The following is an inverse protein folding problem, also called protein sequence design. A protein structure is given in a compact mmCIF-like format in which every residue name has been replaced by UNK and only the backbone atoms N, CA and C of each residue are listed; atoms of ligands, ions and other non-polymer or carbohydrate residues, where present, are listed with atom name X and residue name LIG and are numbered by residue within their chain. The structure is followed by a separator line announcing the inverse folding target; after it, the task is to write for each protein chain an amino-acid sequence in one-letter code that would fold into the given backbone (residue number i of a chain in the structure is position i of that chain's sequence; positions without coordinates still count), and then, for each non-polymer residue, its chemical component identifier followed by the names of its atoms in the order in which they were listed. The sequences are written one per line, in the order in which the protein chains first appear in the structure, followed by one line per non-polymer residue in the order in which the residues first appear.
data_IF_432863732297
#
_entry.id   IF_432863732297
#
_cell.length_a   1.000
_cell.length_b   1.000
_cell.length_c   1.000
_cell.angle_alpha   90.00
_cell.angle_beta   90.00
_cell.angle_gamma   90.00
#
_symmetry.space_group_name_H-M   'P 1'
#
loop_
_entity.id
_entity.type
_entity.pdbx_description
1 polymer ?
#
# COMPACT_ATOMS: atom_id res chain seq x y z
N UNK A 1 -7.86 23.41 -18.96
CA UNK A 1 -6.75 24.48 -17.64
C UNK A 1 -5.36 25.11 -18.14
N UNK A 2 -5.88 26.60 -17.89
CA UNK A 2 -4.93 27.42 -18.51
C UNK A 2 -4.40 27.94 -17.48
N UNK A 3 -2.90 27.51 -17.70
CA UNK A 3 -2.27 27.95 -16.40
C UNK A 3 -1.52 29.25 -16.91
N UNK A 4 -1.13 29.93 -15.48
CA UNK A 4 0.39 31.55 -15.99
C UNK A 4 1.46 29.99 -16.13
N UNK A 5 1.73 30.43 -17.36
CA UNK A 5 3.40 29.71 -17.68
C UNK A 5 4.50 29.35 -16.45
N UNK A 6 4.79 31.29 -16.05
CA UNK A 6 5.89 31.14 -15.22
C UNK A 6 5.76 30.91 -13.99
N UNK A 7 4.39 31.06 -13.50
CA UNK A 7 4.04 29.95 -11.98
C UNK A 7 4.32 28.09 -12.10
N UNK A 8 3.40 28.39 -13.01
CA UNK A 8 4.07 26.38 -13.27
C UNK A 8 5.35 26.04 -13.52
N UNK A 9 6.19 26.77 -14.37
CA UNK A 9 7.54 26.57 -14.42
C UNK A 9 8.37 26.81 -12.82
N UNK A 10 8.17 27.57 -12.29
CA UNK A 10 8.65 27.98 -11.05
C UNK A 10 8.44 26.75 -10.20
N UNK A 11 7.14 26.47 -9.87
CA UNK A 11 6.73 25.05 -8.91
C UNK A 11 7.63 24.19 -9.77
N UNK A 12 7.29 23.98 -11.34
CA UNK A 12 8.36 22.32 -11.90
C UNK A 12 9.17 22.50 -11.74
N UNK A 13 10.13 23.62 -11.71
CA UNK A 13 11.69 23.72 -11.33
C UNK A 13 12.08 23.31 -9.87
N UNK A 14 10.93 23.40 -8.79
CA UNK A 14 11.10 23.33 -7.37
C UNK A 14 11.20 21.89 -6.83
N UNK A 15 9.96 21.54 -8.21
CA UNK A 15 9.99 19.89 -7.50
C UNK A 15 10.71 18.91 -8.53
N UNK A 16 11.62 19.68 -9.44
CA UNK A 16 12.16 18.61 -10.80
C UNK A 16 12.96 17.43 -10.15
N UNK A 17 13.61 17.12 -8.66
CA UNK A 17 14.28 16.41 -8.44
C UNK A 17 12.89 15.47 -7.71
N UNK A 18 12.08 15.72 -7.62
CA UNK A 18 11.33 14.70 -7.13
C UNK A 18 10.51 13.31 -8.43
N UNK A 19 11.26 12.14 -8.30
CA UNK A 19 11.06 11.24 -8.84
C UNK A 19 9.36 10.37 -8.46
N UNK A 20 8.89 10.37 -9.98
CA UNK A 20 7.78 9.29 -9.56
C UNK A 20 7.95 7.91 -10.46
N UNK A 21 7.52 7.38 -9.38
CA UNK A 21 7.53 5.49 -10.41
C UNK A 21 7.03 5.27 -12.06
N UNK A 22 5.78 6.27 -12.04
CA UNK A 22 5.23 5.82 -13.06
C UNK A 22 5.90 6.81 -14.51
N UNK A 23 5.35 5.47 -15.57
CA UNK A 23 5.46 6.13 -17.02
C UNK A 23 4.34 6.47 -17.57
N UNK A 24 3.45 6.10 -16.86
CA UNK A 24 2.31 6.82 -17.80
C UNK A 24 2.36 8.38 -17.81
N UNK A 25 1.59 8.68 -18.71
CA UNK A 25 1.86 9.93 -19.28
C UNK A 25 0.29 10.76 -18.78
N UNK A 26 0.81 11.95 -17.44
CA UNK A 26 -0.21 12.49 -16.92
C UNK A 26 -0.13 13.79 -17.41
N UNK A 27 -1.28 14.62 -16.63
CA UNK A 27 -1.69 15.77 -17.19
C UNK A 27 -0.28 16.47 -15.98
N UNK A 28 -0.03 17.66 -16.60
CA UNK A 28 1.27 18.43 -15.69
C UNK A 28 0.61 18.49 -14.33
N UNK A 29 -0.85 18.59 -14.37
CA UNK A 29 -0.89 19.13 -13.10
C UNK A 29 -1.23 18.20 -11.98
N UNK A 30 -1.69 16.71 -12.83
CA UNK A 30 -1.76 15.50 -11.61
C UNK A 30 -0.44 15.20 -11.21
N UNK A 31 0.71 15.50 -12.30
CA UNK A 31 2.31 15.24 -12.87
C UNK A 31 3.26 15.68 -11.08
N UNK A 32 2.60 17.41 -11.36
CA UNK A 32 3.39 18.45 -10.46
C UNK A 32 2.47 18.25 -9.00
N UNK A 33 1.23 17.63 -8.83
CA UNK A 33 0.43 17.14 -7.73
C UNK A 33 1.31 16.36 -6.81
N UNK A 34 1.43 15.10 -7.64
CA UNK A 34 1.88 14.18 -7.42
C UNK A 34 3.64 14.33 -6.65
N UNK A 35 4.07 14.81 -7.40
CA UNK A 35 5.82 15.74 -7.10
C UNK A 35 5.58 16.79 -5.30
N UNK A 36 4.79 17.09 -5.66
CA UNK A 36 4.42 18.03 -4.22
C UNK A 36 3.92 16.94 -2.93
N UNK A 37 2.91 16.26 -3.51
CA UNK A 37 2.61 15.03 -2.03
C UNK A 37 3.56 14.39 -1.87
N UNK A 38 4.42 13.72 -2.70
CA UNK A 38 5.38 12.52 -2.20
C UNK A 38 6.60 13.99 -1.42
N UNK A 39 7.08 14.49 -1.87
CA UNK A 39 7.79 15.38 -1.36
C UNK A 39 7.42 15.76 0.45
N UNK A 40 6.20 16.06 0.60
CA UNK A 40 5.87 16.01 1.66
C UNK A 40 5.83 15.33 2.45
N UNK A 41 5.30 13.65 1.69
CA UNK A 41 5.33 12.31 2.43
C UNK A 41 6.88 11.78 2.80
N UNK A 42 7.56 12.30 2.18
CA UNK A 42 8.90 12.12 2.37
C UNK A 42 9.48 13.03 3.96
N UNK A 43 9.34 14.26 3.93
CA UNK A 43 8.90 15.05 4.96
C UNK A 43 8.45 15.03 5.99
N UNK A 44 7.03 13.77 5.93
CA UNK A 44 6.06 13.25 7.28
C UNK A 44 5.39 14.89 7.68
N UNK A 45 5.53 15.78 6.42
CA UNK A 45 4.42 16.49 6.60
C UNK A 45 2.53 16.26 6.33
N UNK A 46 1.37 16.75 7.13
CA UNK A 46 0.35 16.65 6.26
C UNK A 46 0.42 17.25 5.23
N UNK A 47 -0.27 16.98 4.70
CA UNK A 47 -1.00 17.73 3.31
C UNK A 47 -2.45 17.95 2.66
N UNK A 48 -2.99 18.50 2.46
CA UNK A 48 -4.53 18.64 1.77
C UNK A 48 -4.40 19.11 0.36
N UNK A 49 -4.99 18.63 -0.66
CA UNK A 49 -4.56 18.95 -2.28
C UNK A 49 -6.24 18.95 -2.47
N UNK A 50 -6.53 20.00 -2.90
CA UNK A 50 -7.72 19.78 -3.43
C UNK A 50 -7.91 20.48 -4.91
N UNK A 51 -8.41 19.92 -5.53
CA UNK A 51 -9.10 19.91 -6.97
C UNK A 51 -10.44 20.15 -7.23
N UNK A 52 -11.25 21.48 -7.65
CA UNK A 52 -12.44 21.72 -7.88
C UNK A 52 -12.81 21.29 -9.00
N UNK A 53 -14.19 20.20 -9.24
CA UNK A 53 -14.32 19.78 -10.07
C UNK A 53 -13.55 18.81 -11.11
N UNK A 54 -12.49 18.46 -10.54
CA UNK A 54 -11.48 17.37 -10.92
C UNK A 54 -11.44 15.88 -10.54
N UNK A 55 -12.70 14.91 -10.71
CA UNK A 55 -13.02 13.73 -10.09
C UNK A 55 -11.47 12.56 -10.74
N UNK A 56 -11.68 12.99 -11.92
CA UNK A 56 -10.84 12.66 -12.30
C UNK A 56 -9.30 12.30 -12.25
N UNK A 57 -9.04 13.53 -11.96
CA UNK A 57 -7.54 13.91 -11.54
C UNK A 57 -7.26 13.53 -10.04
N UNK A 58 -8.30 13.24 -9.14
CA UNK A 58 -8.00 13.03 -8.24
C UNK A 58 -7.88 11.14 -7.93
N UNK A 59 -8.80 10.36 -9.08
CA UNK A 59 -8.34 8.92 -8.97
C UNK A 59 -7.48 8.48 -9.85
N UNK A 60 -6.82 9.37 -10.71
CA UNK A 60 -5.12 9.41 -11.63
C UNK A 60 -4.24 9.84 -10.00
N UNK A 61 -4.35 10.72 -9.35
CA UNK A 61 -3.34 10.84 -8.40
C UNK A 61 -3.37 9.49 -6.92
N UNK A 62 -4.69 8.72 -7.08
CA UNK A 62 -4.49 8.20 -5.73
C UNK A 62 -3.94 6.55 -6.51
N UNK A 63 -4.34 6.44 -7.93
CA UNK A 63 -3.99 5.03 -8.19
C UNK A 63 -2.32 5.13 -8.38
N UNK A 64 -2.01 6.35 -8.45
CA UNK A 64 -0.32 6.71 -8.46
C UNK A 64 0.45 6.45 -7.33
N UNK A 65 -0.34 7.08 -6.32
CA UNK A 65 -0.20 7.12 -5.07
C UNK A 65 -0.33 5.81 -4.22
N UNK A 66 -1.26 4.79 -4.84
CA UNK A 66 -0.87 4.00 -4.34
C UNK A 66 0.41 2.97 -4.91
N UNK A 67 0.62 3.06 -5.62
CA UNK A 67 2.51 2.36 -6.31
C UNK A 67 3.38 2.57 -5.35
N UNK A 68 3.62 4.22 -5.54
CA UNK A 68 4.29 4.81 -4.84
C UNK A 68 4.64 4.43 -3.28
N UNK A 69 3.85 4.37 -2.09
CA UNK A 69 3.24 3.95 -1.25
C UNK A 69 3.45 2.28 -1.36
N UNK A 70 2.89 1.68 -1.76
CA UNK A 70 3.52 0.43 -2.03
C UNK A 70 5.34 -0.10 -2.15
N UNK A 71 5.22 0.87 -2.38
CA UNK A 71 6.67 0.66 -3.21
C UNK A 71 8.19 1.29 -1.78
N UNK A 72 7.75 2.12 -1.37
CA UNK A 72 8.20 2.65 -0.05
C UNK A 72 8.27 1.88 0.81
N UNK A 73 7.19 0.65 0.66
CA UNK A 73 6.30 -0.13 2.20
C UNK A 73 7.46 -1.00 1.58
N UNK A 74 7.50 -1.69 0.72
CA UNK A 74 8.08 -2.69 -0.05
C UNK A 74 9.80 -2.06 0.28
N UNK A 75 10.42 -1.43 0.08
CA UNK A 75 11.83 -1.01 0.07
C UNK A 75 12.24 -1.18 1.52
N UNK A 76 11.17 -0.07 2.29
CA UNK A 76 12.28 1.11 3.38
C UNK A 76 11.21 0.13 4.88
N UNK A 77 10.20 -0.85 4.65
CA UNK A 77 9.16 -1.56 5.60
C UNK A 77 9.60 -2.84 5.87
N UNK A 78 9.78 -3.20 5.00
CA UNK A 78 9.94 -4.65 4.50
C UNK A 78 10.16 -5.51 6.11
N UNK A 79 9.77 -6.68 6.37
CA UNK A 79 10.34 -7.43 7.94
C UNK A 79 10.40 -9.18 7.30
N UNK A 80 11.15 -9.59 8.43
CA UNK A 80 11.28 -11.30 8.20
C UNK A 80 10.19 -11.63 8.86
N UNK A 81 9.70 -12.64 8.77
CA UNK A 81 8.74 -13.46 9.67
C UNK A 81 9.33 -13.41 11.11
N UNK A 82 8.35 -13.04 11.69
CA UNK A 82 9.01 -13.00 13.42
C UNK A 82 9.51 -14.75 13.86
N UNK A 83 8.35 -15.61 13.85
CA UNK A 83 8.61 -17.13 13.81
C UNK A 83 8.28 -17.84 12.87
N UNK A 84 8.64 -19.30 12.49
CA UNK A 84 8.04 -20.12 11.83
C UNK A 84 7.48 -21.05 12.99
N UNK A 85 6.63 -21.64 12.60
CA UNK A 85 5.66 -22.26 13.31
C UNK A 85 5.12 -23.42 13.11
N UNK A 86 4.86 -24.98 13.60
CA UNK A 86 4.83 -25.78 13.08
C UNK A 86 3.15 -25.86 12.77
N UNK A 87 3.13 -26.53 11.68
CA UNK A 87 1.47 -26.86 10.72
C UNK A 87 1.50 -25.06 9.78
N UNK A 88 3.14 -24.58 10.16
CA UNK A 88 2.78 -23.32 8.66
C UNK A 88 3.14 -23.53 7.49
N UNK A 89 2.65 -23.53 6.10
CA UNK A 89 2.36 -24.12 5.06
C UNK A 89 3.70 -22.62 4.58
N UNK A 90 4.77 -23.47 4.03
CA UNK A 90 5.39 -22.54 3.21
C UNK A 90 5.87 -23.21 1.59
N UNK A 91 6.43 -21.81 0.58
CA UNK A 91 6.22 -22.37 -0.50
C UNK A 91 7.77 -22.23 -0.94
N UNK A 92 8.43 -22.82 -1.48
CA UNK A 92 10.07 -22.86 -2.01
C UNK A 92 10.26 -21.86 -3.06
N UNK A 93 10.51 -21.13 -3.15
CA UNK A 93 11.10 -20.04 -4.40
C UNK A 93 11.38 -20.49 -5.63
N UNK A 94 12.35 -21.55 -5.41
CA UNK A 94 13.39 -22.23 -5.87
C UNK A 94 12.61 -23.22 -7.56
N UNK A 95 11.49 -23.80 -6.51
CA UNK A 95 10.89 -25.33 -7.21
C UNK A 95 9.55 -25.12 -7.16
N UNK A 96 8.96 -23.91 -6.38
CA UNK A 96 7.66 -23.75 -6.51
C UNK A 96 7.16 -24.78 -5.52
N UNK A 97 7.65 -25.66 -5.11
CA UNK A 97 7.06 -26.65 -4.25
C UNK A 97 6.29 -26.58 -2.52
N UNK A 98 5.06 -26.73 -2.63
CA UNK A 98 4.67 -26.49 -1.05
C UNK A 98 5.36 -27.37 0.13
N UNK A 99 5.94 -26.90 1.13
CA UNK A 99 6.24 -27.43 2.39
C UNK A 99 5.28 -27.49 3.27
N UNK A 100 5.42 -28.23 4.83
CA UNK A 100 4.49 -28.27 5.69
C UNK A 100 5.33 -28.17 6.97
N UNK A 101 5.29 -27.03 7.91
CA UNK A 101 6.80 -27.19 9.53
C UNK A 101 5.93 -28.89 10.26
N UNK A 102 6.63 -29.70 10.10
CA UNK A 102 6.26 -30.37 11.00
C UNK A 102 7.20 -30.54 12.48
N UNK A 103 8.29 -29.78 12.82
CA UNK A 103 9.36 -29.82 13.93
C UNK A 103 10.01 -28.58 13.84
N UNK A 104 9.81 -28.28 15.00
CA UNK A 104 10.20 -26.64 15.24
C UNK A 104 11.24 -27.03 16.30
N UNK A 105 12.54 -26.55 17.04
CA UNK A 105 13.97 -26.69 17.88
C UNK A 105 14.75 -25.58 17.59
N UNK A 106 14.43 -24.78 18.22
CA UNK A 106 15.33 -23.68 18.19
C UNK A 106 15.56 -22.97 16.59
N UNK A 107 16.82 -23.37 16.02
CA UNK A 107 17.38 -23.20 15.30
C UNK A 107 17.04 -24.16 14.12
N UNK A 108 16.63 -25.45 14.20
CA UNK A 108 16.53 -26.62 13.70
C UNK A 108 15.11 -26.63 12.80
N UNK A 109 14.72 -26.46 11.97
CA UNK A 109 13.17 -26.55 11.29
C UNK A 109 13.23 -27.93 10.35
N UNK A 110 12.48 -29.02 10.46
CA UNK A 110 11.85 -29.92 9.77
C UNK A 110 10.33 -29.44 8.77
N UNK A 111 11.04 -29.68 7.59
CA UNK A 111 9.78 -29.61 6.50
C UNK A 111 9.44 -31.13 5.87
N UNK A 112 8.28 -31.51 5.45
CA UNK A 112 7.23 -32.59 4.93
C UNK A 112 6.66 -31.85 3.27
N UNK A 113 7.00 -32.38 2.33
CA UNK A 113 6.69 -32.02 1.32
C UNK A 113 5.36 -32.25 0.94
N UNK A 114 4.44 -31.19 0.48
CA UNK A 114 2.90 -31.46 0.67
C UNK A 114 2.38 -31.33 -0.77
N UNK A 115 2.22 -32.87 -1.32
CA UNK A 115 1.79 -33.45 -2.24
C UNK A 115 0.30 -32.91 -2.78
N UNK A 116 0.22 -32.71 -4.25
CA UNK A 116 -1.19 -32.72 -5.07
C UNK A 116 -1.63 -33.73 -5.02
N UNK A 117 -3.40 -33.54 -4.85
CA UNK A 117 -3.94 -34.62 -5.13
C UNK A 117 -4.27 -34.90 -6.39
N UNK A 118 -3.72 -36.32 -6.26
CA UNK A 118 -3.03 -37.15 -7.43
C UNK A 118 -1.90 -38.08 -7.49
N UNK A 119 -1.07 -37.81 -6.55
CA UNK A 119 0.23 -38.58 -6.53
C UNK A 119 0.56 -39.27 -5.20
N UNK A 120 -0.53 -40.30 -4.81
CA UNK A 120 -0.94 -41.15 -3.62
C UNK A 120 0.14 -42.19 -3.60
N UNK A 121 0.91 -42.29 -4.55
CA UNK A 121 1.84 -43.33 -4.06
C UNK A 121 3.33 -42.62 -4.31
N UNK A 122 3.56 -41.72 -3.80
CA UNK A 122 4.81 -40.88 -3.47
C UNK A 122 5.27 -40.63 -2.42
N UNK A 123 6.07 -41.15 -1.37
CA UNK A 123 6.32 -40.49 0.01
C UNK A 123 6.81 -39.21 -0.44
N UNK A 124 5.79 -38.00 0.75
CA UNK A 124 6.01 -36.49 0.88
C UNK A 124 7.93 -36.69 1.44
N UNK A 125 8.62 -35.87 0.47
CA UNK A 125 9.97 -35.79 0.98
C UNK A 125 10.07 -35.23 2.57
N UNK A 126 11.14 -35.12 3.09
CA UNK A 126 11.03 -34.79 4.27
C UNK A 126 12.73 -34.12 4.07
N UNK A 127 12.72 -32.75 4.20
CA UNK A 127 14.14 -32.13 4.40
C UNK A 127 14.13 -32.11 6.05
N UNK A 128 15.50 -32.02 6.28
CA UNK A 128 15.83 -31.65 7.73
C UNK A 128 17.03 -30.71 8.17
N UNK A 129 17.41 -30.44 9.49
CA UNK A 129 18.24 -29.40 9.49
C UNK A 129 18.46 -27.95 8.75
N UNK A 130 16.92 -27.68 8.29
CA UNK A 130 16.83 -26.21 7.66
C UNK A 130 17.37 -25.28 8.87
N UNK A 131 17.71 -23.96 8.60
CA UNK A 131 17.89 -23.31 9.84
C UNK A 131 16.90 -22.02 9.05
N UNK A 132 16.91 -20.77 10.21
CA UNK A 132 16.02 -19.67 9.83
C UNK A 132 16.39 -19.01 9.14
N UNK A 133 17.80 -18.62 8.89
CA UNK A 133 18.03 -18.30 7.81
C UNK A 133 18.31 -18.76 6.76
N UNK A 134 18.17 -19.85 6.23
CA UNK A 134 17.69 -20.70 4.90
C UNK A 134 16.28 -20.72 4.81
N UNK A 135 15.32 -21.13 5.90
CA UNK A 135 13.86 -20.71 5.81
C UNK A 135 13.28 -19.21 5.04
N UNK A 136 14.20 -18.14 5.35
CA UNK A 136 13.78 -16.70 5.37
C UNK A 136 14.24 -16.49 3.86
N UNK A 137 15.60 -17.00 3.45
CA UNK A 137 15.74 -16.40 1.82
C UNK A 137 15.11 -17.90 0.82
N UNK A 138 15.17 -18.83 1.69
CA UNK A 138 14.65 -19.69 0.26
C UNK A 138 12.70 -20.12 0.37
N UNK A 139 12.43 -19.92 1.31
CA UNK A 139 10.81 -20.13 1.59
C UNK A 139 9.71 -18.90 1.88
N UNK A 140 8.38 -18.67 1.38
CA UNK A 140 7.22 -17.74 1.61
C UNK A 140 6.63 -18.69 2.40
N UNK A 141 5.92 -17.47 3.38
CA UNK A 141 4.56 -18.44 4.25
C UNK A 141 3.50 -18.45 3.97
N UNK A 142 2.72 -19.05 3.71
CA UNK A 142 1.44 -19.07 2.44
C UNK A 142 0.16 -19.52 2.98
N UNK A 143 -0.90 -18.68 3.43
CA UNK A 143 -2.07 -19.46 4.04
C UNK A 143 -2.97 -20.43 3.06
N UNK A 144 -2.62 -20.22 1.93
CA UNK A 144 -3.64 -20.95 0.86
C UNK A 144 -2.64 -21.86 0.00
N UNK A 145 -3.08 -22.69 -1.01
CA UNK A 145 -2.74 -22.93 -2.10
C UNK A 145 -2.80 -22.10 -3.19
N UNK A 146 -1.48 -21.97 -3.66
CA UNK A 146 -1.13 -20.63 -4.66
C UNK A 146 -1.15 -21.08 -6.01
N UNK A 147 -1.49 -20.16 -7.06
CA UNK A 147 -1.00 -20.42 -8.24
C UNK A 147 0.39 -19.72 -8.62
N UNK A 148 1.80 -20.54 -9.47
CA UNK A 148 2.69 -20.05 -8.79
C UNK A 148 3.04 -18.96 -10.16
N UNK A 149 1.62 -18.66 -10.89
CA UNK A 149 1.49 -17.31 -10.91
C UNK A 149 1.85 -16.46 -10.35
N UNK A 150 0.62 -16.10 -9.30
CA UNK A 150 0.49 -14.64 -8.44
C UNK A 150 1.75 -14.34 -7.82
N UNK A 151 2.65 -15.63 -7.72
CA UNK A 151 3.57 -15.15 -6.42
C UNK A 151 4.67 -14.61 -7.36
N UNK A 152 4.86 -15.40 -8.49
CA UNK A 152 5.81 -14.87 -9.64
C UNK A 152 5.54 -13.15 -10.07
N UNK A 153 4.50 -12.83 -10.46
CA UNK A 153 4.04 -11.73 -10.52
C UNK A 153 3.88 -10.73 -9.84
N UNK A 154 3.78 -11.23 -8.51
CA UNK A 154 4.03 -10.04 -7.37
C UNK A 154 5.46 -9.60 -7.23
N UNK A 155 6.43 -10.95 -7.15
CA UNK A 155 8.29 -10.44 -6.89
C UNK A 155 8.87 -10.24 -8.33
N UNK A 156 8.09 -10.59 -9.20
CA UNK A 156 8.35 -9.83 -10.64
C UNK A 156 8.00 -8.27 -10.61
N UNK A 157 6.88 -7.69 -10.49
CA UNK A 157 6.25 -6.60 -10.45
C UNK A 157 7.71 -5.39 -9.71
N UNK A 158 7.69 -6.12 -8.46
CA UNK A 158 8.59 -5.16 -7.48
C UNK A 158 10.08 -4.89 -8.05
N UNK A 159 10.65 -6.11 -8.69
CA UNK A 159 11.90 -6.18 -8.95
C UNK A 159 11.89 -5.40 -10.41
N UNK A 160 10.82 -5.37 -11.48
CA UNK A 160 11.02 -4.68 -12.84
C UNK A 160 10.92 -3.10 -11.74
N UNK A 161 9.87 -2.80 -11.30
CA UNK A 161 9.23 -1.51 -10.32
C UNK A 161 11.30 -0.35 -9.54
N UNK A 162 11.87 -1.15 -9.31
CA UNK A 162 12.96 -1.29 -8.73
C UNK A 162 14.80 -1.44 -9.59
N UNK A 163 14.35 -2.16 -10.60
CA UNK A 163 15.33 -2.74 -11.27
C UNK A 163 15.80 -3.49 -10.12
N UNK A 164 16.00 -4.13 -9.58
CA UNK A 164 16.82 -4.67 -8.37
C UNK A 164 16.10 -5.93 -7.91
N UNK A 165 16.96 -6.91 -8.01
CA UNK A 165 16.79 -9.04 -7.38
C UNK A 165 16.61 -8.51 -6.02
N UNK A 166 15.65 -9.55 -5.15
CA UNK A 166 15.54 -8.95 -3.38
C UNK A 166 15.86 -10.47 -3.98
N UNK A 167 17.19 -10.97 -2.53
CA UNK A 167 18.22 -11.99 -1.74
C UNK A 167 16.86 -12.68 -1.27
N UNK A 168 15.72 -11.67 -0.33
CA UNK A 168 14.80 -12.56 0.30
C UNK A 168 13.05 -12.03 -0.18
N UNK A 169 12.71 -12.83 0.13
CA UNK A 169 10.99 -12.88 -0.35
C UNK A 169 10.44 -11.58 0.64
N UNK A 170 10.57 -10.43 0.35
CA UNK A 170 9.90 -9.32 0.57
C UNK A 170 8.37 -9.55 1.29
N UNK A 171 7.66 -10.31 2.23
CA UNK A 171 6.11 -10.82 2.34
C UNK A 171 5.93 -10.22 3.75
N UNK A 172 6.65 -9.79 4.25
CA UNK A 172 6.04 -9.18 5.61
C UNK A 172 6.35 -7.67 5.52
N UNK A 173 5.52 -6.61 6.39
CA UNK A 173 5.92 -5.52 6.31
C UNK A 173 5.94 -4.97 8.10
N UNK A 174 6.71 -4.19 8.36
CA UNK A 174 6.44 -3.96 9.97
C UNK A 174 5.41 -2.04 9.60
N UNK A 175 5.25 -1.95 8.68
CA UNK A 175 4.31 -0.50 8.37
C UNK A 175 3.51 -0.77 7.29
N UNK A 176 2.06 -0.06 7.07
CA UNK A 176 1.79 -0.21 6.28
C UNK A 176 0.77 1.46 5.97
N UNK A 177 0.12 1.57 4.36
CA UNK A 177 -0.32 2.91 4.23
C UNK A 177 -2.04 2.34 4.37
N UNK A 178 -2.64 3.37 4.62
CA UNK A 178 -4.46 2.99 4.35
C UNK A 178 -4.87 4.15 3.54
N UNK A 179 -5.78 3.58 2.49
CA UNK A 179 -6.63 4.67 1.90
C UNK A 179 -8.42 4.42 2.46
N UNK A 180 -8.60 5.71 3.09
CA UNK A 180 -9.92 5.91 3.59
C UNK A 180 -10.64 6.14 1.92
N UNK A 181 -11.49 5.83 1.28
CA UNK A 181 -11.85 5.76 0.18
C UNK A 181 -13.37 4.97 -0.45
N UNK A 182 -14.10 5.68 -1.08
CA UNK A 182 -15.00 4.36 -1.61
C UNK A 182 -14.72 3.88 -2.17
N UNK A 183 -14.70 2.39 -2.43
CA UNK A 183 -15.01 0.51 -2.58
C UNK A 183 -14.46 1.25 -4.16
N UNK A 184 -15.47 1.60 -4.78
CA UNK A 184 -14.79 1.64 -6.12
C UNK A 184 -13.84 2.03 -6.33
N UNK A 185 -12.95 3.25 -5.95
CA UNK A 185 -11.52 3.18 -5.86
C UNK A 185 -10.90 1.99 -5.75
N UNK A 186 -10.84 1.05 -4.21
CA UNK A 186 -9.77 -0.36 -4.29
C UNK A 186 -10.44 -0.73 -5.98
N UNK A 187 -11.92 -1.09 -6.05
CA UNK A 187 -12.38 -1.96 -6.89
C UNK A 187 -11.36 -1.60 -8.40
N UNK A 188 -11.57 -0.72 -9.14
CA UNK A 188 -11.10 -0.19 -10.33
C UNK A 188 -9.46 -0.06 -10.07
N UNK A 189 -8.55 -0.51 -9.27
CA UNK A 189 -6.98 -0.46 -9.25
C UNK A 189 -6.93 -1.94 -10.12
N UNK A 190 -6.13 -1.06 -11.10
CA UNK A 190 -5.49 -1.81 -12.08
C UNK A 190 -4.19 -3.14 -11.52
N UNK A 191 -3.52 -2.65 -10.66
CA UNK A 191 -2.36 -3.13 -10.20
C UNK A 191 -2.73 -3.90 -9.00
N UNK A 192 -4.31 -4.09 -8.96
CA UNK A 192 -4.50 -4.66 -7.02
C UNK A 192 -3.96 -6.08 -7.35
N UNK A 193 -4.13 -6.63 -8.45
CA UNK A 193 -3.39 -8.38 -7.98
C UNK A 193 -1.77 -8.17 -7.79
N UNK A 194 -0.71 -7.27 -8.00
CA UNK A 194 0.08 -7.24 -7.81
C UNK A 194 0.71 -6.83 -6.76
N UNK A 195 0.32 -5.74 -5.99
CA UNK A 195 0.25 -5.27 -4.66
C UNK A 195 -0.76 -5.51 -3.57
N UNK A 196 -0.07 -6.55 -2.67
CA UNK A 196 -0.87 -6.68 -1.76
C UNK A 196 -1.49 -5.86 -0.50
N UNK A 197 -3.20 -5.86 -0.58
CA UNK A 197 -3.86 -4.68 -0.52
C UNK A 197 -4.61 -5.45 0.46
N UNK A 198 -5.89 -5.16 1.24
CA UNK A 198 -6.74 -5.50 1.84
C UNK A 198 -7.68 -4.42 1.89
N UNK A 199 -8.65 -4.68 1.39
CA UNK A 199 -10.18 -3.98 1.62
C UNK A 199 -11.03 -4.84 3.11
N UNK A 200 -11.01 -3.74 3.33
CA UNK A 200 -11.83 -3.47 4.78
C UNK A 200 -13.22 -3.38 5.08
N UNK A 201 -14.44 -3.72 4.93
CA UNK A 201 -15.52 -3.72 5.01
C UNK A 201 -16.16 -2.74 5.71
N UNK A 202 -16.88 -1.83 5.77
CA UNK A 202 -17.74 -1.06 6.99
C UNK A 202 -19.32 -2.24 7.30
N UNK A 203 -19.08 -2.82 8.63
CA UNK A 203 -19.93 -3.46 9.26
C UNK A 203 -21.70 -2.90 8.45
N UNK A 204 -21.88 -1.49 8.70
CA UNK A 204 -22.98 -0.82 8.84
C UNK A 204 -23.98 -0.78 7.53
N UNK A 205 -22.57 -0.13 6.13
CA UNK A 205 -22.68 0.22 5.00
C UNK A 205 -22.84 -1.19 4.09
N UNK A 206 -21.93 -1.89 4.08
CA UNK A 206 -21.97 -3.07 3.42
C UNK A 206 -22.52 -4.76 4.19
N UNK A 207 -23.43 -5.56 2.92
CA UNK A 207 -23.74 -6.75 3.28
C UNK A 207 -22.51 -7.97 3.53
N UNK A 208 -21.20 -7.51 2.50
CA UNK A 208 -20.15 -8.69 2.54
C UNK A 208 -19.59 -8.04 3.65
N UNK A 209 -19.64 -9.02 4.94
CA UNK A 209 -18.65 -8.57 5.85
C UNK A 209 -17.21 -8.96 6.08
N UNK A 210 -16.48 -9.97 5.02
CA UNK A 210 -15.43 -10.67 4.86
C UNK A 210 -14.27 -9.49 4.68
N UNK A 211 -13.30 -9.55 5.28
CA UNK A 211 -11.98 -8.97 4.81
C UNK A 211 -11.49 -9.19 3.34
N UNK A 212 -11.42 -8.58 2.23
CA UNK A 212 -10.77 -9.12 0.74
C UNK A 212 -9.70 -8.82 0.77
N UNK A 213 -8.96 -9.84 0.63
CA UNK A 213 -7.41 -9.70 0.26
C UNK A 213 -7.08 -9.99 -1.50
N UNK A 214 -6.24 -8.41 -1.76
CA UNK A 214 -6.11 -8.85 -3.28
C UNK A 214 -5.40 -9.89 -3.70
N UNK A 215 -4.60 -10.18 -2.96
CA UNK A 215 -3.42 -11.52 -3.39
C UNK A 215 -4.12 -12.41 -1.73
N UNK A 216 -5.06 -13.04 -1.91
CA UNK A 216 -5.72 -14.44 -0.64
C UNK A 216 -4.88 -15.09 0.18
N UNK A 217 -3.49 -15.34 -0.88
CA UNK A 217 -2.55 -16.30 -0.18
C UNK A 217 -0.89 -15.73 0.95
N UNK A 218 -0.80 -14.41 0.42
CA UNK A 218 -0.09 -13.65 1.42
C UNK A 218 -0.96 -13.40 2.73
N UNK A 219 -0.21 -13.57 3.71
CA UNK A 219 -0.88 -13.22 5.31
C UNK A 219 -0.78 -12.13 5.28
N UNK A 220 -0.07 -11.21 4.95
CA UNK A 220 0.26 -10.12 5.42
C UNK A 220 0.09 -8.74 4.23
N UNK A 221 -0.17 -7.67 4.10
CA UNK A 221 0.13 -6.87 3.12
C UNK A 221 0.62 -5.26 3.17
N UNK A 222 0.60 -4.62 2.47
CA UNK A 222 1.15 -3.18 2.68
C UNK A 222 0.17 -2.27 2.90
N UNK A 223 -0.81 -2.50 1.97
CA UNK A 223 -2.21 -1.18 1.57
C UNK A 223 -3.57 -1.70 2.47
N UNK A 224 -4.33 -0.94 3.28
CA UNK A 224 -5.28 -0.86 3.83
C UNK A 224 -5.90 -0.17 3.16
N UNK A 225 -7.38 -0.34 2.14
CA UNK A 225 -8.84 0.25 1.89
C UNK A 225 -10.02 0.34 2.79
N UNK A 226 -10.57 1.58 3.34
CA UNK A 226 -11.67 0.68 3.70
C UNK A 226 -12.53 2.61 3.42
N UNK A 227 -13.51 2.65 3.52
CA UNK A 227 -14.84 3.47 3.38
C UNK A 227 -14.71 4.72 4.62
N UNK A 228 -14.57 4.12 5.61
CA UNK A 228 -14.78 4.73 6.95
C UNK A 228 -13.55 4.83 7.74
N UNK A 229 -13.44 5.86 8.17
CA UNK A 229 -11.95 6.17 9.57
C UNK A 229 -12.27 5.38 10.30
N UNK A 230 -13.71 5.02 11.09
CA UNK A 230 -13.80 3.89 12.30
C UNK A 230 -13.39 2.86 12.11
N UNK A 231 -13.56 2.23 10.82
CA UNK A 231 -13.08 1.07 10.84
C UNK A 231 -11.45 0.84 10.74
N UNK A 232 -10.67 1.77 9.87
CA UNK A 232 -9.14 1.98 9.79
C UNK A 232 -9.28 2.25 11.80
N UNK A 233 -9.58 2.90 12.22
CA UNK A 233 -9.11 2.96 13.85
C UNK A 233 -9.45 2.12 14.82
N UNK A 234 -10.47 1.06 14.43
CA UNK A 234 -11.39 -0.32 15.09
C UNK A 234 -10.17 -1.27 14.44
N UNK A 235 -10.04 -1.44 13.44
CA UNK A 235 -9.40 -2.71 12.71
C UNK A 235 -7.91 -2.72 12.96
N UNK A 236 -7.16 -1.95 12.69
CA UNK A 236 -5.85 -1.04 12.16
C UNK A 236 -5.11 -0.59 13.59
N UNK A 237 -5.72 0.60 13.93
CA UNK A 237 -5.10 1.26 14.66
C UNK A 237 -4.86 0.85 16.33
N UNK A 238 -6.06 0.38 16.69
CA UNK A 238 -6.51 0.21 18.01
C UNK A 238 -5.55 -1.80 18.37
N UNK A 239 -5.19 -1.88 17.10
CA UNK A 239 -4.55 -3.71 17.24
C UNK A 239 -3.33 -3.40 16.92
N UNK A 240 -2.48 -2.19 16.96
CA UNK A 240 -1.26 -1.50 17.17
C UNK A 240 -0.57 -2.45 15.64
N UNK A 241 -1.24 -2.00 14.74
CA UNK A 241 -0.49 -1.44 13.43
C UNK A 241 -0.07 -0.60 13.13
N UNK A 242 1.32 -0.61 13.02
CA UNK A 242 1.53 0.71 12.65
C UNK A 242 1.59 1.66 11.39
N UNK A 243 1.03 2.25 11.22
CA UNK A 243 0.33 3.03 9.78
C UNK A 243 1.83 4.06 9.59
N UNK A 244 2.47 4.38 8.19
CA UNK A 244 2.98 5.09 7.84
C UNK A 244 2.08 6.48 7.36
N UNK A 245 1.44 6.35 6.96
CA UNK A 245 0.37 7.01 6.12
C UNK A 245 -0.74 7.02 5.67
N UNK A 246 -1.78 7.78 6.26
CA UNK A 246 -3.64 7.48 6.03
C UNK A 246 -3.83 8.82 4.51
N UNK A 247 -3.89 8.34 3.71
CA UNK A 247 -5.11 8.98 2.21
C UNK A 247 -5.95 9.13 2.45
N UNK A 248 -6.66 9.92 2.57
CA UNK A 248 -8.29 10.32 2.85
C UNK A 248 -8.63 11.07 1.08
N UNK A 249 -9.60 10.77 0.77
CA UNK A 249 -10.12 10.50 -0.55
C UNK A 249 -11.51 11.30 -0.45
N UNK A 250 -11.75 12.21 -0.72
CA UNK A 250 -13.07 12.80 -1.15
C UNK A 250 -14.22 12.22 -0.31
N UNK A 251 -13.69 11.68 1.14
CA UNK A 251 -15.07 11.49 1.92
C UNK A 251 -14.56 12.00 3.70
N UNK A 252 -14.94 11.50 4.42
CA UNK A 252 -15.06 11.37 5.94
C UNK A 252 -14.38 12.80 6.59
N UNK A 253 -14.80 13.72 5.74
CA UNK A 253 -14.04 15.59 5.66
C UNK A 253 -14.73 15.84 7.55
N UNK A 254 -15.79 15.23 8.03
CA UNK A 254 -16.13 15.74 9.56
C UNK A 254 -15.04 14.69 10.63
N UNK A 255 -14.52 13.38 10.14
CA UNK A 255 -13.06 12.97 10.83
C UNK A 255 -11.88 13.50 10.39
N UNK A 256 -11.68 14.14 10.20
CA UNK A 256 -10.31 15.00 10.11
C UNK A 256 -9.87 15.57 11.37
N UNK A 257 -10.64 16.01 12.15
CA UNK A 257 -10.43 16.48 13.37
C UNK A 257 -10.11 15.40 14.36
N UNK A 258 -10.51 14.32 14.42
CA UNK A 258 -10.07 12.84 14.97
C UNK A 258 -8.86 12.57 14.81
N UNK A 259 -8.88 12.30 13.14
CA UNK A 259 -7.69 11.82 12.37
C UNK A 259 -6.41 12.42 13.02
N UNK A 260 -6.56 14.33 12.99
CA UNK A 260 -5.38 14.60 13.68
C UNK A 260 -5.00 14.54 15.55
N UNK A 261 -5.98 14.34 16.00
CA UNK A 261 -5.68 13.31 17.60
C UNK A 261 -5.01 12.35 17.39
N UNK A 262 -5.78 11.56 16.61
CA UNK A 262 -4.88 9.93 16.74
C UNK A 262 -3.49 10.21 15.64
N UNK A 263 -3.27 11.19 14.63
CA UNK A 263 -1.84 11.14 14.64
C UNK A 263 -0.94 11.38 15.35
N UNK A 264 -1.51 12.50 16.47
CA UNK A 264 -0.06 12.66 17.35
C UNK A 264 -0.11 11.07 18.12
N UNK A 265 -0.88 10.27 18.32
CA UNK A 265 -0.74 9.42 19.34
C UNK A 265 0.01 8.20 18.41
N UNK A 266 -0.49 7.80 17.36
CA UNK A 266 -0.48 6.62 16.42
C UNK A 266 1.19 7.19 15.37
N UNK A 267 1.50 7.95 15.36
CA UNK A 267 2.71 8.85 14.57
C UNK A 267 2.47 8.53 13.28
N UNK A 268 1.06 8.15 12.40
CA UNK A 268 1.18 8.10 11.21
C UNK A 268 1.35 9.27 10.40
N UNK A 269 1.50 9.77 8.99
CA UNK A 269 1.17 10.84 7.90
C UNK A 269 -0.15 11.02 7.84
N UNK A 270 -0.68 12.36 7.33
CA UNK A 270 -1.88 12.44 6.75
C UNK A 270 -2.09 13.06 5.20
N UNK A 271 -2.37 12.47 4.40
CA UNK A 271 -2.78 12.81 3.03
C UNK A 271 -3.78 13.52 2.61
N UNK A 272 -4.72 14.37 2.15
CA UNK A 272 -6.40 14.71 2.27
C UNK A 272 -6.30 15.27 0.38
N UNK A 273 -6.89 14.42 -0.53
CA UNK A 273 -7.32 14.91 -1.23
C UNK A 273 -8.89 15.14 -1.43
N UNK A 274 -9.14 16.23 -2.13
CA UNK A 274 -10.80 16.38 -2.31
C UNK A 274 -11.14 17.43 -3.31
N UNK A 275 -12.07 16.96 -3.64
CA UNK A 275 -13.17 17.86 -4.84
C UNK A 275 -14.26 18.45 -4.62
N UNK A 276 -13.54 19.26 -2.95
CA UNK A 276 -14.93 20.61 -3.12
C UNK A 276 -14.93 21.75 -3.28
N UNK A 277 -15.74 22.22 -3.68
CA UNK A 277 -15.91 23.81 -4.08
C UNK A 277 -15.32 24.69 -2.57
N UNK A 278 -15.68 24.07 -1.82
CA UNK A 278 -14.93 24.84 -0.45
C UNK A 278 -14.54 24.10 0.40
N UNK A 279 -13.01 23.50 0.23
CA UNK A 279 -12.34 22.66 1.19
C UNK A 279 -12.75 22.73 2.35
N UNK A 280 -12.82 21.62 3.81
CA UNK A 280 -12.59 22.30 4.55
C UNK A 280 -11.17 22.17 5.10
N UNK A 281 -10.80 23.95 5.87
CA UNK A 281 -9.59 23.70 6.10
C UNK A 281 -9.04 23.79 7.57
N UNK A 282 -8.17 23.29 7.46
CA UNK A 282 -7.85 23.06 9.18
C UNK A 282 -6.14 23.75 9.44
N UNK A 283 -5.94 24.69 10.04
CA UNK A 283 -4.84 24.89 10.69
C UNK A 283 -3.41 24.81 10.66
N UNK A 284 -3.81 23.34 10.82
CA UNK A 284 -2.77 21.99 10.89
C UNK A 284 -2.08 21.74 9.88
N UNK A 285 -3.37 21.39 8.44
CA UNK A 285 -2.93 20.68 7.58
C UNK A 285 -2.84 22.04 6.44
N UNK A 286 -1.45 22.19 5.38
CA UNK A 286 -1.91 23.48 4.35
C UNK A 286 -2.55 22.49 3.65
N UNK A 287 -3.40 23.54 2.79
CA UNK A 287 -4.61 22.88 1.64
C UNK A 287 -4.05 24.06 0.69
N UNK A 288 -3.72 22.93 -0.17
CA UNK A 288 -3.35 23.46 -1.83
C UNK A 288 -4.59 23.14 -2.61
N UNK A 289 -5.12 24.32 -2.99
CA UNK A 289 -6.47 24.78 -3.49
C UNK A 289 -5.82 25.12 -5.28
N UNK A 290 -5.41 24.10 -5.86
CA UNK A 290 -5.90 24.51 -7.51
C UNK A 290 -6.38 25.56 -7.84
N UNK A 291 -7.66 25.58 -7.91
CA UNK A 291 -8.44 26.52 -8.31
C UNK A 291 -8.64 28.19 -8.17
N UNK A 292 -8.06 27.84 -6.57
CA UNK A 292 -7.71 29.49 -5.35
C UNK A 292 -5.96 29.62 -6.16
N UNK A 293 -5.49 28.51 -6.45
CA UNK A 293 -4.11 29.42 -6.92
C UNK A 293 -3.74 29.59 -8.36
N UNK A 294 -4.98 28.99 -9.04
CA UNK A 294 -4.91 29.77 -10.37
C UNK A 294 -5.49 31.27 -10.44
N UNK A 295 -6.98 31.72 -9.75
CA UNK A 295 -7.50 32.41 -9.52
C UNK A 295 -6.54 33.55 -8.64
N UNK A 296 -5.89 33.55 -7.81
CA UNK A 296 -5.18 34.77 -7.57
C UNK A 296 -4.05 34.96 -8.24
N UNK A 297 -3.70 34.52 -8.69
CA UNK A 297 -2.51 34.64 -10.03
C UNK A 297 -3.51 35.66 -11.20
N UNK A 298 -4.34 34.98 -11.70
CA UNK A 298 -5.29 35.83 -12.76
C UNK A 298 -5.63 37.29 -12.41
N UNK A 299 -6.32 37.38 -11.02
CA UNK A 299 -6.06 38.64 -10.84
C UNK A 299 -4.98 39.48 -9.88
N UNK A 300 -4.16 38.75 -10.17
CA UNK A 300 -2.34 39.34 -9.86
C UNK A 300 -1.66 39.67 -11.63
N UNK A 301 -2.38 39.50 -12.15
CA UNK A 301 -1.78 40.51 -13.40
C UNK A 301 -2.38 41.74 -14.18
#
# INVERSE_FOLDING_TARGET
MILNATYYQLLWEKFKNVQILSTERLDNSVHLSIKIILEQYRKKTPLQVNFQNSKESILQIARHLFVELANDIYLNHYDLPNDFCIGDKLKKIKDNQYYEIIRTEKDDYTLRQVLRKGKRDVSPAIIHGLTYDKLTKGYVKVDLGISERTIKNYFSFFQELNNESSEFPKTNFEMKSVFISKRSLWDDLDLKNKVPSIYLPNPREESNLSEQKSIPALSDCMIYFTSKYEVCYQKILLKNKKIKTIVIIDTEASAIQQMLQDRIKFGFNIIILSNSLSPIKNDAIPCWDWFKEELEIVNAL
#
